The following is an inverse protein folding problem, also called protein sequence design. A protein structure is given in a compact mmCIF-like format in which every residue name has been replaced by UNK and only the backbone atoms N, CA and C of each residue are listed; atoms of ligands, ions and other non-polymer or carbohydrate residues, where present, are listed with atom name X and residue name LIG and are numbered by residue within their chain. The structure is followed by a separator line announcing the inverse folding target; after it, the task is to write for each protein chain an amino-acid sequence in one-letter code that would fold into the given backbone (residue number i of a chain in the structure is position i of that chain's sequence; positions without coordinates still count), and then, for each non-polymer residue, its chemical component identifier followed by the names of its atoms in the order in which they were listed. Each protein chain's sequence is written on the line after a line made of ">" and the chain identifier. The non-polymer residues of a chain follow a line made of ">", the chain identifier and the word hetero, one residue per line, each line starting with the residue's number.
data_IF_008744477933
#
_entry.id   IF_008744477933
#
_cell.length_a   1.000
_cell.length_b   1.000
_cell.length_c   1.000
_cell.angle_alpha   90.00
_cell.angle_beta   90.00
_cell.angle_gamma   90.00
#
_symmetry.space_group_name_H-M   'P 1'
#
loop_
_entity.id
_entity.type
_entity.pdbx_description
1 polymer ?
#
# COMPACT_ATOMS: atom_id res chain seq x y z
N UNK A 1 -22.32 33.04 7.07
CA UNK A 1 -22.01 32.00 8.17
C UNK A 1 -21.63 30.45 7.48
N UNK A 2 -20.55 30.43 7.65
CA UNK A 2 -19.38 28.79 7.76
C UNK A 2 -20.39 27.60 8.10
N UNK A 3 -21.37 27.01 7.34
CA UNK A 3 -22.34 26.03 7.59
C UNK A 3 -21.23 24.58 8.33
N UNK A 4 -21.09 24.75 9.87
CA UNK A 4 -20.36 23.49 10.65
C UNK A 4 -20.68 22.50 10.04
N UNK A 5 -19.92 21.75 9.38
CA UNK A 5 -20.32 20.07 8.72
C UNK A 5 -20.27 19.74 9.86
N UNK A 6 -21.50 18.64 9.65
CA UNK A 6 -21.15 17.34 10.94
C UNK A 6 -20.65 16.52 11.35
N UNK A 7 -20.10 16.75 12.59
CA UNK A 7 -19.12 15.43 13.29
C UNK A 7 -19.36 14.72 12.89
N UNK A 8 -18.39 13.39 12.84
CA UNK A 8 -18.72 12.12 12.29
C UNK A 8 -18.76 11.89 14.03
N UNK A 9 -19.61 10.35 13.21
CA UNK A 9 -19.59 9.66 14.71
C UNK A 9 -18.29 8.61 15.18
N UNK A 10 -18.14 8.94 16.65
CA UNK A 10 -17.25 8.01 17.28
C UNK A 10 -17.87 6.21 16.75
N UNK A 11 -17.68 5.76 16.11
CA UNK A 11 -18.12 4.44 16.21
C UNK A 11 -16.76 3.16 15.95
N UNK A 12 -15.29 3.84 15.61
CA UNK A 12 -14.61 2.76 15.57
C UNK A 12 -13.92 2.40 16.27
N UNK A 13 -13.58 1.43 16.85
CA UNK A 13 -12.85 -0.34 18.23
C UNK A 13 -11.91 -0.40 17.62
N UNK A 14 -10.74 -0.48 18.44
CA UNK A 14 -9.56 -1.25 17.97
C UNK A 14 -9.64 -2.33 17.18
N UNK A 15 -10.16 -3.07 17.22
CA UNK A 15 -9.84 -4.51 16.08
C UNK A 15 -10.91 -4.08 14.80
N UNK A 16 -11.62 -3.23 14.96
CA UNK A 16 -12.38 -2.67 13.92
C UNK A 16 -11.36 -1.87 12.98
N UNK A 17 -10.42 -0.81 13.80
CA UNK A 17 -9.43 -0.18 12.85
C UNK A 17 -8.20 -0.77 12.58
N UNK A 18 -7.70 -1.86 13.59
CA UNK A 18 -6.64 -2.88 13.01
C UNK A 18 -6.82 -3.63 11.91
N UNK A 19 -7.88 -4.00 11.39
CA UNK A 19 -8.49 -4.93 10.52
C UNK A 19 -8.81 -3.87 9.20
N UNK A 20 -8.63 -2.66 9.31
CA UNK A 20 -8.72 -1.46 8.02
C UNK A 20 -7.48 -1.26 7.96
N UNK A 21 -6.69 -0.76 8.39
CA UNK A 21 -5.82 -0.58 8.94
C UNK A 21 -4.22 -1.88 8.04
N UNK A 22 -4.73 -3.13 8.65
CA UNK A 22 -4.07 -4.31 8.04
C UNK A 22 -4.79 -4.13 6.45
N UNK A 23 -5.55 -4.02 5.81
CA UNK A 23 -6.48 -4.38 4.94
C UNK A 23 -6.14 -3.35 3.60
N UNK A 24 -5.63 -2.46 4.18
CA UNK A 24 -5.21 -1.54 3.03
C UNK A 24 -4.03 -1.76 2.86
N UNK A 25 -3.20 -1.54 4.30
CA UNK A 25 -1.75 -2.00 3.69
C UNK A 25 -1.59 -3.10 3.14
N UNK A 26 -1.90 -4.94 3.65
CA UNK A 26 -1.65 -5.28 3.13
C UNK A 26 -1.87 -6.05 1.85
N UNK A 27 -2.43 -5.26 1.08
CA UNK A 27 -3.52 -5.52 -0.51
C UNK A 27 -2.11 -4.41 -0.95
N UNK A 28 -1.54 -4.76 -0.68
CA UNK A 28 -0.10 -3.78 -1.43
C UNK A 28 0.63 -4.77 -1.83
N UNK A 29 0.98 -5.76 -1.81
CA UNK A 29 2.18 -6.56 -1.89
C UNK A 29 1.39 -7.58 -3.15
N UNK A 30 0.26 -7.46 -3.40
CA UNK A 30 -0.20 -8.25 -4.49
C UNK A 30 0.47 -7.23 -5.97
N UNK A 31 0.69 -6.34 -5.71
CA UNK A 31 1.25 -5.55 -6.57
C UNK A 31 2.90 -4.87 -6.54
N UNK A 32 2.83 -4.97 -5.21
CA UNK A 32 4.92 -4.36 -5.11
C UNK A 32 5.46 -5.91 -5.00
N UNK A 33 5.04 -6.97 -4.85
CA UNK A 33 5.94 -7.87 -4.76
C UNK A 33 6.74 -7.85 -5.78
N UNK A 34 6.15 -8.24 -6.98
CA UNK A 34 6.61 -8.43 -8.70
C UNK A 34 7.80 -7.45 -9.10
N UNK A 35 7.09 -5.90 -8.65
CA UNK A 35 8.22 -4.77 -9.31
C UNK A 35 9.35 -4.93 -8.16
N UNK A 36 9.19 -5.29 -6.63
CA UNK A 36 10.41 -5.05 -5.79
C UNK A 36 11.34 -6.27 -6.46
N UNK A 37 10.52 -7.57 -6.55
CA UNK A 37 11.56 -8.86 -7.24
C UNK A 37 12.51 -8.57 -8.48
N UNK A 38 12.08 -7.77 -8.86
CA UNK A 38 12.23 -7.14 -10.74
C UNK A 38 13.60 -6.70 -10.52
N UNK A 39 14.29 -5.89 -9.63
CA UNK A 39 15.43 -5.21 -9.31
C UNK A 39 16.18 -5.33 -7.92
N UNK A 40 15.12 -5.87 -7.24
CA UNK A 40 16.04 -6.43 -5.76
C UNK A 40 16.72 -7.57 -5.78
N UNK A 41 16.20 -8.88 -6.90
CA UNK A 41 16.27 -10.08 -6.81
C UNK A 41 16.33 -10.55 -5.61
N UNK A 42 17.43 -11.24 -5.26
CA UNK A 42 17.88 -11.66 -4.33
C UNK A 42 17.53 -11.13 -2.77
N UNK A 43 18.14 -10.22 -2.99
CA UNK A 43 17.32 -9.31 -1.95
C UNK A 43 16.44 -8.85 -1.76
N UNK A 44 14.85 -9.44 -2.05
CA UNK A 44 13.75 -8.44 -2.16
C UNK A 44 13.38 -8.75 -0.67
N UNK A 45 13.69 -10.00 0.12
CA UNK A 45 13.06 -10.27 1.40
C UNK A 45 13.59 -9.05 2.34
N UNK A 46 15.23 -8.79 2.03
CA UNK A 46 15.56 -7.56 2.70
C UNK A 46 15.32 -6.12 2.28
N UNK A 47 15.09 -5.68 1.39
CA UNK A 47 14.44 -4.73 0.57
C UNK A 47 13.23 -4.22 1.41
N UNK A 48 12.26 -5.45 1.29
CA UNK A 48 10.97 -5.23 2.14
C UNK A 48 10.97 -5.00 3.18
N UNK A 49 12.19 -5.97 4.01
CA UNK A 49 12.24 -5.52 6.02
C UNK A 49 12.90 -4.00 5.81
N UNK A 50 13.95 -3.62 5.56
CA UNK A 50 14.35 -2.31 5.45
C UNK A 50 13.44 -1.30 5.18
N UNK A 51 12.61 -1.73 4.17
CA UNK A 51 11.50 -0.34 3.57
C UNK A 51 10.43 -0.74 5.02
N UNK A 52 10.28 -1.71 5.30
CA UNK A 52 9.18 -2.09 6.33
C UNK A 52 9.60 -1.07 7.78
N UNK A 53 10.61 -1.41 7.94
CA UNK A 53 11.41 -0.77 9.19
C UNK A 53 11.25 0.51 9.01
N UNK A 54 11.65 1.16 7.81
CA UNK A 54 11.64 2.83 7.88
C UNK A 54 10.34 3.00 7.70
N UNK A 55 9.41 2.63 7.45
CA UNK A 55 8.21 2.65 7.75
C UNK A 55 7.53 2.67 8.90
N UNK A 56 7.68 1.98 9.82
CA UNK A 56 7.68 1.73 11.25
C UNK A 56 7.85 2.97 11.82
N UNK A 57 9.56 3.65 11.70
CA UNK A 57 9.77 4.94 11.92
C UNK A 57 8.83 6.33 11.35
N UNK A 58 8.40 6.08 10.33
CA UNK A 58 7.58 7.03 9.85
C UNK A 58 5.92 7.28 10.29
N UNK A 59 5.97 6.05 10.55
CA UNK A 59 4.22 5.89 11.55
C UNK A 59 4.31 6.28 12.64
N UNK A 60 5.08 6.11 13.87
CA UNK A 60 5.62 6.89 15.03
C UNK A 60 5.24 8.54 14.96
N UNK A 61 5.92 9.32 14.34
CA UNK A 61 5.49 10.71 13.82
C UNK A 61 4.21 10.52 13.43
N UNK A 62 3.77 9.86 12.57
CA UNK A 62 2.19 10.07 11.70
C UNK A 62 1.71 9.77 13.35
N UNK A 63 1.25 8.94 13.73
CA UNK A 63 0.73 8.69 15.12
C UNK A 63 0.82 9.83 16.08
N UNK A 64 1.72 10.57 16.03
CA UNK A 64 1.70 11.59 17.10
C UNK A 64 0.78 12.76 16.46
N UNK A 65 1.24 13.17 15.07
CA UNK A 65 0.51 13.83 14.20
C UNK A 65 -1.26 13.80 14.66
N UNK A 66 -1.32 12.69 14.12
CA UNK A 66 -2.64 12.48 13.66
C UNK A 66 -3.63 12.05 15.46
N UNK A 67 -2.93 11.39 16.30
CA UNK A 67 -3.74 11.75 17.69
C UNK A 67 -3.78 13.04 18.14
N UNK A 68 -2.43 14.15 17.92
CA UNK A 68 -3.03 14.93 18.67
C UNK A 68 -3.80 16.29 17.44
N UNK A 69 -3.79 16.26 16.27
CA UNK A 69 -4.53 17.02 15.20
C UNK A 69 -6.11 16.17 14.72
N UNK A 70 -6.93 16.02 15.02
CA UNK A 70 -8.12 15.04 14.94
C UNK A 70 -9.01 15.78 13.93
N UNK A 71 -8.42 16.07 12.80
CA UNK A 71 -9.37 16.75 11.52
C UNK A 71 -9.12 16.08 10.73
N UNK A 72 -10.38 15.45 10.23
CA UNK A 72 -10.50 15.08 8.84
C UNK A 72 -9.05 15.52 7.51
N UNK A 73 -8.38 14.96 6.77
CA UNK A 73 -7.27 15.42 5.64
C UNK A 73 -5.83 15.19 6.29
N UNK A 74 -6.09 13.99 7.48
CA UNK A 74 -4.32 13.51 7.74
C UNK A 74 -3.21 14.26 7.19
N UNK A 75 -2.07 14.05 6.58
CA UNK A 75 -1.06 14.82 7.01
C UNK A 75 -0.86 16.05 6.18
N UNK A 76 -1.92 16.69 5.56
CA UNK A 76 -2.54 17.74 4.51
C UNK A 76 -2.12 18.68 5.69
N UNK A 77 -3.54 18.01 6.34
CA UNK A 77 -4.07 19.22 7.45
C UNK A 77 -2.96 19.21 8.70
N UNK A 78 -2.30 18.69 9.20
CA UNK A 78 -1.18 18.53 9.93
C UNK A 78 -0.02 19.22 9.17
N UNK A 79 0.35 19.60 7.96
CA UNK A 79 1.27 20.21 7.47
C UNK A 79 1.00 21.58 7.68
N UNK A 80 -0.20 22.04 6.92
CA UNK A 80 -1.02 22.97 6.59
C UNK A 80 -0.65 23.76 8.11
N UNK A 81 -0.99 23.04 9.07
CA UNK A 81 -0.80 23.74 10.78
C UNK A 81 0.26 24.37 11.31
N UNK A 82 1.12 23.00 10.74
CA UNK A 82 2.83 23.27 11.31
C UNK A 82 3.19 24.33 10.22
N UNK A 83 2.94 24.46 8.94
CA UNK A 83 3.48 25.75 7.89
C UNK A 83 3.00 26.87 7.44
N UNK A 84 1.89 26.39 6.48
CA UNK A 84 0.84 27.51 5.86
C UNK A 84 -0.32 26.60 5.03
N UNK A 85 -1.08 27.66 4.62
CA UNK A 85 -1.85 26.58 3.36
C UNK A 85 -1.38 26.00 2.11
N UNK A 86 -0.19 26.99 1.63
CA UNK A 86 0.39 26.55 0.52
C UNK A 86 1.32 25.36 0.60
N UNK A 87 2.23 24.96 1.73
CA UNK A 87 2.93 23.46 1.90
C UNK A 87 1.60 22.67 2.28
N UNK A 88 0.37 22.96 2.80
CA UNK A 88 -0.79 22.24 3.07
C UNK A 88 -0.85 21.41 2.20
N UNK A 89 -1.57 22.57 0.91
CA UNK A 89 -2.02 21.65 -0.40
C UNK A 89 -1.06 21.09 -1.19
N UNK A 90 0.25 21.66 -1.55
CA UNK A 90 1.06 20.54 -1.98
C UNK A 90 1.02 19.65 -1.76
N UNK A 91 1.18 18.84 0.12
CA UNK A 91 1.53 17.76 0.69
C UNK A 91 -0.27 16.91 0.38
N UNK A 92 -1.06 17.94 0.40
CA UNK A 92 -2.41 16.78 0.22
C UNK A 92 -2.30 16.74 -1.35
N UNK A 93 -1.79 17.71 -2.13
CA UNK A 93 -1.89 17.34 -3.87
C UNK A 93 -1.19 16.04 -4.17
N UNK A 94 0.34 15.81 -3.44
CA UNK A 94 1.01 14.75 -3.77
C UNK A 94 0.35 13.73 -3.34
N UNK A 95 -0.43 13.36 -1.72
CA UNK A 95 -1.19 12.60 -1.43
C UNK A 95 -2.16 12.25 -2.32
N UNK A 96 -2.93 13.05 -2.90
CA UNK A 96 -4.06 13.09 -4.19
C UNK A 96 -3.71 11.93 -5.26
N UNK A 97 -2.48 12.27 -5.71
CA UNK A 97 -1.95 11.35 -6.64
C UNK A 97 -1.87 10.69 -6.65
N UNK A 98 -0.80 9.75 -5.08
CA UNK A 98 -1.05 8.66 -5.12
C UNK A 98 -2.16 7.84 -4.57
N UNK A 99 -3.35 8.29 -4.59
CA UNK A 99 -4.50 7.51 -4.17
C UNK A 99 -5.26 6.73 -5.70
N UNK A 100 -4.60 8.51 -6.40
CA UNK A 100 -5.08 7.60 -7.70
C UNK A 100 -4.38 6.99 -8.38
N UNK A 101 -3.27 6.97 -8.26
CA UNK A 101 -2.24 5.80 -8.83
C UNK A 101 -1.98 4.43 -8.11
N UNK A 102 -2.74 4.41 -6.65
CA UNK A 102 -2.87 2.98 -6.28
C UNK A 102 -4.47 2.21 -6.85
N UNK A 103 -5.02 3.36 -6.91
CA UNK A 103 -6.28 3.24 -7.63
C UNK A 103 -6.11 2.35 -9.41
N UNK A 104 -5.22 3.55 -10.24
CA UNK A 104 -4.76 2.30 -10.96
C UNK A 104 -3.93 1.69 -11.28
N UNK A 105 -3.35 1.49 -10.25
CA UNK A 105 -2.12 0.16 -10.25
C UNK A 105 -2.94 -1.11 -10.20
N UNK A 106 -4.14 -0.74 -8.84
CA UNK A 106 -4.94 -2.06 -8.41
C UNK A 106 -5.61 -2.81 -9.56
N UNK A 107 -6.38 -1.74 -10.21
CA UNK A 107 -7.39 -1.67 -11.37
C UNK A 107 -6.44 -2.68 -12.63
N UNK A 108 -5.67 -2.56 -12.78
CA UNK A 108 -4.36 -2.66 -14.20
C UNK A 108 -4.25 -4.19 -13.21
N UNK A 109 -3.79 -4.48 -12.71
CA UNK A 109 -3.30 -5.73 -11.81
C UNK A 109 -4.74 -6.94 -11.76
N UNK A 110 -6.22 -6.45 -11.35
CA UNK A 110 -7.08 -6.96 -11.07
C UNK A 110 -7.63 -8.07 -12.58
N UNK A 111 -7.14 -7.59 -13.81
CA UNK A 111 -7.48 -8.09 -14.71
C UNK A 111 -6.65 -9.75 -15.06
N UNK A 112 -5.02 -9.61 -14.29
CA UNK A 112 -4.29 -10.77 -14.29
C UNK A 112 -4.63 -11.63 -13.31
N UNK A 113 -4.94 -11.53 -11.92
CA UNK A 113 -5.77 -12.69 -11.08
C UNK A 113 -6.84 -13.21 -11.61
N UNK A 114 -7.68 -12.53 -11.79
CA UNK A 114 -9.18 -13.00 -12.24
C UNK A 114 -8.86 -13.83 -13.59
N UNK A 115 -7.82 -13.08 -14.76
CA UNK A 115 -7.67 -14.28 -15.86
C UNK A 115 -6.70 -15.55 -15.51
N UNK A 116 -5.73 -15.52 -14.81
CA UNK A 116 -4.79 -16.54 -14.54
C UNK A 116 -5.74 -17.54 -13.36
N UNK A 117 -6.90 -16.84 -12.75
CA UNK A 117 -7.55 -17.91 -11.76
C UNK A 117 -8.64 -18.77 -12.72
N UNK A 118 -8.80 -18.02 -14.27
CA UNK A 118 -9.44 -18.95 -14.99
C UNK A 118 -8.70 -19.73 -15.35
N UNK A 119 -6.96 -19.97 -15.48
CA UNK A 119 -6.16 -20.39 -16.42
C UNK A 119 -6.19 -19.95 -17.68
N UNK A 120 -6.48 -18.57 -18.26
CA UNK A 120 -6.52 -17.70 -19.15
C UNK A 120 -5.12 -16.59 -19.14
N UNK A 121 -4.61 -15.98 -20.21
CA UNK A 121 -3.75 -14.78 -19.89
C UNK A 121 -4.45 -13.35 -20.83
N UNK A 122 -4.03 -12.57 -20.27
CA UNK A 122 -4.74 -11.18 -20.83
C UNK A 122 -3.54 -10.58 -21.19
N UNK A 123 -3.45 -9.71 -22.25
CA UNK A 123 -2.27 -9.03 -23.53
C UNK A 123 -2.49 -7.65 -23.29
N UNK A 124 -1.93 -6.97 -23.44
CA UNK A 124 -2.21 -5.37 -23.73
C UNK A 124 -2.66 -5.61 -25.38
N UNK A 125 -3.85 -4.19 -25.55
CA UNK A 125 -4.21 -3.77 -24.59
C UNK A 125 -5.33 -3.81 -23.89
N UNK A 126 -5.70 -4.83 -23.53
CA UNK A 126 -6.87 -5.19 -23.34
C UNK A 126 -7.00 -5.69 -21.71
N UNK A 127 -5.67 -5.94 -21.27
CA UNK A 127 -5.28 -5.48 -19.48
C UNK A 127 -5.81 -4.01 -19.06
N UNK A 128 -5.53 -3.12 -19.97
CA UNK A 128 -5.42 -1.74 -19.96
C UNK A 128 -7.22 -1.42 -20.09
N UNK A 129 -7.90 -2.24 -20.27
CA UNK A 129 -9.47 -1.69 -21.03
C UNK A 129 -10.06 -2.13 -19.45
N UNK A 130 -9.48 -3.72 -19.57
CA UNK A 130 -10.14 -4.50 -18.36
C UNK A 130 -10.16 -3.51 -17.20
N UNK A 131 -8.51 -3.03 -16.80
CA UNK A 131 -8.71 -2.02 -15.51
C UNK A 131 -9.32 -0.70 -15.41
N UNK A 132 -9.61 -0.05 -16.63
CA UNK A 132 -10.50 1.15 -16.63
C UNK A 132 -11.78 0.65 -16.59
N UNK A 133 -12.44 -0.59 -17.21
CA UNK A 133 -13.54 -1.04 -16.82
C UNK A 133 -14.20 -1.84 -15.12
N UNK A 134 -13.15 -2.11 -14.47
CA UNK A 134 -12.77 -2.08 -12.93
C UNK A 134 -13.27 -0.94 -12.32
N UNK A 135 -12.16 0.07 -12.75
CA UNK A 135 -12.40 1.31 -11.90
C UNK A 135 -13.82 2.08 -12.40
N UNK A 136 -14.53 2.01 -13.71
CA UNK A 136 -15.43 2.32 -14.06
C UNK A 136 -17.03 1.88 -13.14
N UNK A 137 -16.61 0.82 -12.95
CA UNK A 137 -17.51 -0.36 -12.53
C UNK A 137 -17.67 -0.37 -10.93
N UNK A 138 -16.52 0.02 -10.18
CA UNK A 138 -16.15 0.05 -8.58
C UNK A 138 -16.91 1.99 -8.67
N UNK A 139 -16.52 2.50 -9.71
CA UNK A 139 -17.22 3.70 -9.38
C UNK A 139 -19.10 3.94 -9.60
N UNK A 140 -19.17 3.45 -10.23
CA UNK A 140 -20.83 3.14 -10.51
C UNK A 140 -21.37 2.60 -9.33
N UNK A 141 -20.98 1.23 -9.11
CA UNK A 141 -21.30 0.68 -7.84
C UNK A 141 -21.33 1.66 -6.56
N UNK A 142 -20.33 2.29 -6.04
CA UNK A 142 -20.27 3.21 -5.35
C UNK A 142 -21.09 4.64 -4.93
N UNK A 143 -21.53 4.62 -6.37
CA UNK A 143 -22.51 5.97 -6.72
C UNK A 143 -23.79 5.37 -6.72
N UNK A 144 -23.92 4.21 -6.87
CA UNK A 144 -25.25 3.46 -6.62
C UNK A 144 -25.79 3.10 -5.16
N UNK A 145 -24.41 2.67 -5.01
CA UNK A 145 -24.78 2.21 -3.11
C UNK A 145 -24.05 2.88 -2.04
N UNK A 146 -24.50 3.90 -1.24
CA UNK A 146 -24.25 4.62 -0.19
C UNK A 146 -23.79 3.77 0.67
N UNK A 147 -23.47 2.76 0.30
CA UNK A 147 -23.45 1.50 1.88
C UNK A 147 -22.20 2.01 2.61
N UNK A 148 -22.30 1.69 3.96
CA UNK A 148 -21.03 1.93 4.96
C UNK A 148 -20.05 0.33 5.25
N UNK A 149 -19.15 0.42 4.50
CA UNK A 149 -18.26 -0.86 4.28
C UNK A 149 -17.35 -1.30 5.21
N UNK A 150 -17.67 -0.87 6.06
CA UNK A 150 -16.83 -0.83 7.71
C UNK A 150 -16.16 -2.68 7.64
N UNK A 151 -17.98 -3.69 7.36
CA UNK A 151 -18.09 -4.79 8.27
C UNK A 151 -17.92 -5.87 7.36
N UNK A 152 -17.42 -5.02 5.85
CA UNK A 152 -17.02 -5.91 4.65
C UNK A 152 -15.73 -5.71 4.25
N UNK A 153 -15.31 -4.29 4.53
CA UNK A 153 -13.50 -4.41 4.71
C UNK A 153 -13.26 -5.13 5.91
N UNK A 154 -13.61 -5.66 6.59
CA UNK A 154 -13.17 -6.74 7.62
C UNK A 154 -13.31 -8.47 7.75
N UNK A 155 -14.37 -8.20 6.75
CA UNK A 155 -14.58 -9.71 6.40
C UNK A 155 -13.44 -9.99 5.43
N UNK A 156 -13.06 -9.11 4.06
CA UNK A 156 -12.18 -9.14 3.08
C UNK A 156 -10.64 -8.95 3.88
N UNK A 157 -10.23 -7.94 4.77
CA UNK A 157 -9.35 -8.26 5.30
C UNK A 157 -9.12 -9.73 6.28
N UNK A 158 -9.76 -10.29 6.92
CA UNK A 158 -9.65 -11.31 7.14
C UNK A 158 -9.53 -12.59 6.24
N UNK A 159 -10.86 -12.52 5.23
CA UNK A 159 -10.03 -13.54 3.79
C UNK A 159 -8.19 -13.22 3.46
N UNK A 160 -8.05 -11.95 3.97
CA UNK A 160 -6.46 -11.95 2.82
C UNK A 160 -5.62 -12.45 3.85
N UNK A 161 -5.69 -12.01 5.13
CA UNK A 161 -4.87 -12.70 6.48
C UNK A 161 -4.57 -14.33 6.56
N UNK A 162 -6.07 -14.49 5.68
CA UNK A 162 -5.68 -16.29 5.82
C UNK A 162 -5.16 -16.62 4.38
N UNK A 163 -5.42 -16.06 3.99
CA UNK A 163 -4.42 -16.28 2.36
C UNK A 163 -3.20 -16.30 2.72
N UNK A 164 -2.72 -15.20 3.21
CA UNK A 164 -1.18 -14.75 2.90
C UNK A 164 -0.53 -15.69 3.79
N UNK A 165 -1.06 -15.99 5.20
CA UNK A 165 -0.97 -16.97 5.83
C UNK A 165 -0.78 -18.66 5.07
N UNK A 166 -1.42 -18.84 4.82
CA UNK A 166 -2.10 -20.11 4.10
C UNK A 166 -1.06 -20.25 2.65
N UNK A 167 -0.60 -19.51 1.99
CA UNK A 167 0.28 -19.31 1.01
C UNK A 167 1.94 -19.12 1.89
N UNK A 168 2.11 -18.23 2.94
CA UNK A 168 3.52 -18.34 3.66
C UNK A 168 3.33 -20.16 4.04
N UNK A 169 2.37 -21.03 5.03
CA UNK A 169 2.62 -21.97 5.67
C UNK A 169 2.86 -22.99 4.19
N UNK A 170 1.87 -23.04 3.47
CA UNK A 170 2.05 -24.02 2.26
C UNK A 170 3.20 -23.89 1.58
N UNK A 171 3.94 -22.74 1.20
CA UNK A 171 5.37 -22.25 0.68
C UNK A 171 6.07 -22.23 1.21
N UNK A 172 6.20 -22.35 2.44
CA UNK A 172 7.59 -22.83 3.24
C UNK A 172 7.59 -24.39 3.41
N UNK A 173 6.38 -25.00 3.83
CA UNK A 173 6.15 -26.56 3.82
C UNK A 173 6.69 -27.11 2.48
N UNK A 174 5.94 -26.30 1.15
CA UNK A 174 6.38 -27.55 0.06
C UNK A 174 8.00 -26.20 -0.67
N UNK A 175 7.97 -25.21 -0.95
CA UNK A 175 8.76 -24.61 -2.00
C UNK A 175 9.69 -24.17 -1.20
N UNK A 176 9.53 -24.35 -0.01
CA UNK A 176 11.23 -23.56 0.95
C UNK A 176 12.69 -24.13 0.29
N UNK A 177 13.47 -23.26 0.07
CA UNK A 177 14.95 -23.74 -0.47
C UNK A 177 15.96 -22.59 0.02
N UNK A 178 16.74 -23.71 0.89
CA UNK A 178 17.84 -22.07 1.37
C UNK A 178 18.93 -21.81 0.41
N UNK A 179 19.07 -23.12 -0.48
CA UNK A 179 19.98 -22.64 -1.88
C UNK A 179 19.36 -21.86 -2.69
N UNK A 180 17.78 -21.53 -2.67
CA UNK A 180 17.69 -20.64 -3.47
C UNK A 180 17.70 -19.20 -3.25
N UNK A 181 17.34 -18.75 -2.01
CA UNK A 181 17.76 -17.58 -1.09
C UNK A 181 19.32 -17.09 -1.39
N UNK A 182 20.04 -17.98 -1.13
CA UNK A 182 21.24 -17.78 -1.75
C UNK A 182 21.87 -17.26 -3.10
N UNK A 183 20.48 -17.54 -4.11
CA UNK A 183 21.08 -16.79 -5.84
C UNK A 183 21.04 -15.54 -5.58
N UNK A 184 21.52 -14.85 -6.27
CA UNK A 184 21.04 -13.70 -6.40
C UNK A 184 21.70 -12.49 -5.44
N UNK A 185 22.42 -12.88 -4.69
CA UNK A 185 23.17 -12.64 -3.28
C UNK A 185 24.46 -11.66 -3.63
N UNK A 186 24.73 -11.24 -4.46
CA UNK A 186 26.06 -11.16 -5.02
C UNK A 186 26.41 -9.58 -5.20
N UNK A 187 25.73 -8.70 -3.89
CA UNK A 187 25.50 -7.38 -3.96
C UNK A 187 26.92 -6.47 -4.52
N UNK A 188 26.24 -5.64 -5.19
CA UNK A 188 27.11 -4.72 -6.25
C UNK A 188 27.28 -5.52 -8.15
N UNK A 189 27.33 -6.66 -8.19
CA UNK A 189 27.01 -7.37 -9.35
C UNK A 189 25.58 -7.67 -9.47
N UNK A 190 25.00 -8.07 -8.90
CA UNK A 190 23.55 -8.79 -9.28
C UNK A 190 22.92 -9.13 -7.81
N UNK A 191 21.75 -8.14 -8.04
CA UNK A 191 21.86 -6.77 -8.18
C UNK A 191 22.99 -6.07 -7.72
N UNK A 192 22.67 -4.96 -8.92
CA UNK A 192 23.53 -3.69 -8.79
C UNK A 192 23.56 -2.68 -7.49
N UNK A 193 24.44 -2.03 -7.82
CA UNK A 193 24.11 -0.67 -6.50
C UNK A 193 23.07 0.16 -6.87
N UNK A 194 23.03 0.49 -7.97
CA UNK A 194 21.99 1.30 -9.17
C UNK A 194 20.47 0.31 -8.84
N UNK A 195 20.21 -0.86 -8.90
CA UNK A 195 18.79 -1.81 -9.07
C UNK A 195 18.58 -1.63 -7.44
N UNK A 196 19.22 -1.84 -6.59
CA UNK A 196 18.64 -1.76 -4.81
C UNK A 196 18.52 0.03 -4.75
N UNK A 197 19.36 0.88 -5.31
CA UNK A 197 18.77 2.02 -5.29
C UNK A 197 17.18 2.52 -6.06
N UNK A 198 17.34 1.93 -7.23
CA UNK A 198 15.99 1.78 -8.12
C UNK A 198 14.88 0.87 -7.44
N UNK A 199 14.98 -0.37 -6.46
CA UNK A 199 14.04 -0.69 -5.98
C UNK A 199 13.55 -0.07 -4.69
N UNK A 200 14.34 0.56 -4.07
CA UNK A 200 14.09 1.64 -2.64
C UNK A 200 12.81 2.38 -2.94
N UNK A 201 12.77 3.07 -3.56
CA UNK A 201 11.60 4.12 -4.07
C UNK A 201 10.63 3.39 -4.02
N UNK A 202 10.29 2.45 -5.36
CA UNK A 202 9.31 1.18 -5.41
C UNK A 202 8.66 0.79 -4.42
N UNK A 203 9.91 0.16 -3.37
CA UNK A 203 9.68 -0.41 -2.35
C UNK A 203 8.27 -0.12 -1.20
N UNK A 204 8.35 1.44 -0.99
CA UNK A 204 7.10 1.91 -0.29
C UNK A 204 6.23 1.67 -0.61
N UNK A 205 5.71 1.45 -1.97
CA UNK A 205 4.31 1.01 -2.68
C UNK A 205 4.04 -0.21 -1.85
N UNK A 206 4.44 -0.98 -1.88
CA UNK A 206 4.45 -2.12 -0.46
C UNK A 206 3.84 -1.61 0.92
N UNK A 207 3.90 -0.65 1.31
CA UNK A 207 3.11 -0.11 2.47
C UNK A 207 2.63 0.88 2.76
N UNK A 208 1.77 1.07 1.34
CA UNK A 208 1.10 2.02 1.33
C UNK A 208 -0.26 1.80 2.29
N UNK A 209 -1.05 3.31 3.14
CA UNK A 209 -2.21 3.18 3.56
C UNK A 209 -2.10 3.66 4.65
N UNK A 210 -1.35 4.42 5.48
CA UNK A 210 -1.11 4.89 6.68
C UNK A 210 -2.55 6.20 6.96
N UNK A 211 -2.70 6.38 5.79
CA UNK A 211 -3.32 8.03 5.12
C UNK A 211 -4.69 7.49 5.26
N UNK A 212 -5.34 6.29 5.33
CA UNK A 212 -6.48 6.12 5.74
C UNK A 212 -6.82 5.68 6.90
N UNK A 213 -5.98 5.77 7.42
CA UNK A 213 -5.90 5.44 9.12
C UNK A 213 -5.94 7.00 9.97
N UNK A 214 -5.26 7.95 9.09
CA UNK A 214 -5.07 9.03 9.73
C UNK A 214 -6.73 9.51 9.48
N UNK A 215 -7.25 9.34 8.38
CA UNK A 215 -8.63 9.80 8.14
C UNK A 215 -9.87 9.53 8.91
N UNK A 216 -9.43 8.33 9.25
CA UNK A 216 -10.44 7.50 10.63
C UNK A 216 -10.30 8.11 11.82
N UNK A 217 -9.33 9.30 12.15
CA UNK A 217 -8.89 9.01 13.38
C UNK A 217 -10.07 10.00 13.87
N UNK A 218 -10.83 10.48 13.47
CA UNK A 218 -12.16 11.80 13.89
C UNK A 218 -12.98 10.29 14.17
N UNK A 219 -13.36 9.51 13.39
CA UNK A 219 -14.18 8.02 14.24
C UNK A 219 -13.78 7.29 15.33
N UNK A 220 -12.73 7.36 15.32
CA UNK A 220 -12.27 6.36 16.66
C UNK A 220 -12.12 7.14 17.90
N UNK A 221 -12.85 5.84 18.60
CA UNK A 221 -13.28 6.45 20.10
C UNK A 221 -12.23 6.47 20.81
N UNK A 222 -10.93 6.25 21.02
CA UNK A 222 -10.11 6.64 21.58
C UNK A 222 -8.39 6.75 20.76
N UNK A 223 -8.50 7.63 20.37
CA UNK A 223 -7.51 7.95 19.08
C UNK A 223 -6.11 7.89 19.54
N UNK A 224 -5.74 8.65 20.62
CA UNK A 224 -4.75 8.47 21.17
C UNK A 224 -4.10 7.24 21.69
N UNK A 225 -5.23 5.83 22.00
CA UNK A 225 -4.11 4.88 22.24
C UNK A 225 -4.26 3.74 21.18
N UNK A 226 -5.31 3.69 20.35
CA UNK A 226 -6.31 2.87 19.18
C UNK A 226 -5.22 3.45 17.89
N UNK A 227 -5.22 4.14 17.67
CA UNK A 227 -4.30 4.48 16.29
C UNK A 227 -2.89 4.18 16.43
N UNK A 228 -2.12 4.38 17.94
CA UNK A 228 -0.59 4.22 17.89
C UNK A 228 -0.29 2.30 17.57
N UNK A 229 -1.77 1.64 18.61
CA UNK A 229 -1.68 0.42 18.44
C UNK A 229 -2.05 -0.38 16.88
N UNK A 230 -3.32 -0.02 16.61
CA UNK A 230 -3.49 -0.35 15.52
C UNK A 230 -2.64 -0.24 14.21
N UNK A 231 -1.96 1.17 13.92
CA UNK A 231 -0.75 1.71 13.13
C UNK A 231 0.29 0.08 13.20
N UNK A 232 1.28 0.74 14.28
CA UNK A 232 2.19 -0.45 14.31
C UNK A 232 2.09 -2.07 14.70
N UNK A 233 0.48 -1.95 15.20
CA UNK A 233 0.41 -4.04 15.13
C UNK A 233 0.19 -4.32 13.35
N UNK A 234 -0.72 -3.29 12.82
CA UNK A 234 -0.52 -3.98 11.17
C UNK A 234 0.10 -3.54 10.73
N UNK A 235 1.42 -2.74 10.78
CA UNK A 235 2.44 -2.44 9.86
C UNK A 235 3.27 -3.71 10.46
N UNK A 236 3.67 -3.90 11.65
CA UNK A 236 4.95 -4.63 12.17
C UNK A 236 4.08 -6.29 11.78
N UNK A 237 3.01 -6.76 11.73
CA UNK A 237 1.87 -7.87 10.90
C UNK A 237 2.55 -7.73 9.42
N UNK A 238 2.41 -7.16 8.99
CA UNK A 238 2.07 -6.79 7.55
C UNK A 238 4.03 -7.43 7.05
N UNK A 239 4.86 -6.41 7.75
CA UNK A 239 6.41 -6.64 7.68
C UNK A 239 6.93 -7.62 7.73
N UNK A 240 6.51 -8.76 8.38
CA UNK A 240 6.59 -9.95 8.56
C UNK A 240 6.08 -11.22 7.88
N UNK A 241 4.46 -10.71 7.39
CA UNK A 241 3.89 -11.39 6.10
C UNK A 241 4.68 -11.45 5.13
N UNK A 242 4.96 -9.73 4.92
CA UNK A 242 5.94 -9.57 3.49
C UNK A 242 6.93 -10.13 3.22
N UNK A 243 7.63 -10.33 4.15
CA UNK A 243 9.13 -11.19 4.03
C UNK A 243 8.75 -12.55 4.30
N UNK A 244 7.93 -12.78 4.67
CA UNK A 244 7.51 -14.63 4.56
C UNK A 244 7.21 -14.70 2.99
N UNK A 245 6.04 -13.72 2.63
CA UNK A 245 5.80 -13.90 1.48
C UNK A 245 6.72 -14.05 0.02
N UNK A 246 7.71 -13.07 0.40
CA UNK A 246 9.08 -13.12 -0.65
C UNK A 246 10.18 -13.90 -0.53
N UNK A 247 10.33 -14.83 0.84
CA UNK A 247 11.11 -16.05 1.02
C UNK A 247 10.38 -17.10 0.25
N UNK A 248 8.73 -17.03 0.24
CA UNK A 248 8.48 -18.18 -0.02
C UNK A 248 9.04 -17.94 -1.90
N UNK A 249 8.49 -17.09 -2.40
CA UNK A 249 8.15 -16.22 -3.86
C UNK A 249 9.73 -16.51 -4.42
N UNK A 250 10.84 -16.17 -3.65
CA UNK A 250 12.62 -16.91 -4.50
C UNK A 250 12.42 -17.90 -3.91
N UNK A 251 12.10 -18.61 -3.09
CA UNK A 251 12.03 -20.03 -2.98
C UNK A 251 11.62 -20.56 -4.48
N UNK A 252 10.08 -20.53 -4.45
CA UNK A 252 9.64 -20.85 -5.91
C UNK A 252 9.82 -20.20 -6.78
N UNK A 253 10.98 -19.11 -7.63
CA UNK A 253 11.79 -18.39 -8.52
C UNK A 253 12.99 -17.95 -8.09
N UNK A 254 13.75 -18.68 -8.31
CA UNK A 254 15.25 -18.33 -7.73
C UNK A 254 15.93 -17.33 -8.79
N UNK A 255 16.16 -16.26 -8.53
CA UNK A 255 17.19 -15.43 -9.06
C UNK A 255 18.37 -15.71 -9.97
N UNK A 256 18.63 -16.28 -10.81
CA UNK A 256 20.12 -16.60 -11.37
C UNK A 256 20.04 -15.74 -12.80
N UNK A 257 19.43 -15.04 -13.29
CA UNK A 257 19.99 -14.13 -14.53
C UNK A 257 18.38 -13.04 -14.42
N UNK A 258 17.94 -12.95 -13.12
CA UNK A 258 16.46 -12.22 -12.97
C UNK A 258 15.48 -13.25 -12.35
N UNK A 259 14.45 -12.61 -12.30
CA UNK A 259 13.47 -13.75 -11.65
C UNK A 259 12.03 -13.69 -12.25
N UNK A 260 11.60 -14.97 -12.19
CA UNK A 260 10.02 -15.03 -12.99
C UNK A 260 9.05 -14.25 -12.21
N UNK A 261 9.40 -13.95 -11.00
CA UNK A 261 8.63 -12.90 -9.92
C UNK A 261 8.31 -11.56 -10.75
N UNK A 262 9.81 -11.30 -11.00
CA UNK A 262 9.62 -9.92 -11.70
C UNK A 262 9.46 -9.90 -13.24
N UNK A 263 9.50 -10.51 -13.78
CA UNK A 263 8.83 -10.68 -15.05
C UNK A 263 7.77 -11.58 -15.25
N UNK A 264 7.47 -12.72 -15.86
CA UNK A 264 6.34 -14.03 -16.36
C UNK A 264 5.31 -13.63 -15.46
N UNK A 265 5.52 -12.83 -14.03
CA UNK A 265 4.45 -13.30 -12.81
C UNK A 265 4.33 -11.62 -12.49
N UNK A 266 5.11 -10.51 -13.20
CA UNK A 266 5.28 -9.27 -12.48
C UNK A 266 3.80 -8.54 -12.00
N UNK A 267 2.84 -9.19 -12.79
CA UNK A 267 1.42 -8.25 -12.17
C UNK A 267 0.40 -9.55 -11.24
N UNK A 268 0.84 -10.73 -11.60
CA UNK A 268 -0.25 -11.26 -10.42
C UNK A 268 1.35 -12.18 -9.85
N UNK A 269 2.32 -11.50 -8.93
CA UNK A 269 3.17 -12.43 -8.45
C UNK A 269 2.52 -13.48 -7.15
N UNK A 270 1.54 -13.12 -6.44
CA UNK A 270 1.25 -14.30 -5.70
C UNK A 270 0.25 -15.60 -5.90
N UNK A 271 -0.19 -15.28 -7.22
CA UNK A 271 -0.65 -16.28 -8.33
C UNK A 271 0.72 -17.06 -8.75
N UNK A 272 1.28 -16.66 -8.72
CA UNK A 272 2.79 -17.14 -9.54
C UNK A 272 3.66 -17.87 -8.12
N UNK A 273 3.25 -17.75 -6.90
CA UNK A 273 3.86 -18.88 -5.76
C UNK A 273 2.96 -19.87 -6.18
N UNK A 274 1.10 -19.08 -5.57
CA UNK A 274 0.12 -20.65 -5.54
C UNK A 274 0.31 -21.33 -6.59
N UNK A 275 0.54 -21.28 -7.92
CA UNK A 275 0.75 -22.53 -9.35
C UNK A 275 1.85 -23.08 -9.01
N UNK A 276 2.83 -22.54 -8.07
CA UNK A 276 3.81 -23.25 -7.89
C UNK A 276 3.86 -24.68 -6.36
N UNK A 277 3.03 -23.78 -5.68
CA UNK A 277 2.49 -24.72 -4.86
C UNK A 277 1.66 -25.61 -5.49
N UNK A 278 0.87 -25.14 -6.13
CA UNK A 278 -0.40 -26.31 -6.90
C UNK A 278 0.61 -27.63 -7.37
N UNK A 279 1.54 -27.38 -8.22
CA UNK A 279 2.55 -28.31 -8.69
C UNK A 279 3.09 -29.40 -7.81
N UNK A 280 2.83 -29.00 -6.04
CA UNK A 280 3.40 -30.17 -5.47
C UNK A 280 2.31 -31.02 -4.85
N UNK A 281 1.13 -30.83 -5.05
CA UNK A 281 -0.03 -30.96 -4.68
C UNK A 281 -0.80 -31.91 -5.37
N UNK A 282 -0.40 -33.38 -5.71
CA UNK A 282 -1.03 -34.29 -6.33
C UNK A 282 -2.67 -34.01 -6.97
N UNK A 283 -2.58 -33.71 -8.40
CA UNK A 283 -3.79 -33.50 -9.11
C UNK A 283 -5.03 -34.02 -8.74
N UNK A 284 -5.07 -34.92 -7.57
CA UNK A 284 -6.67 -36.16 -8.06
C UNK A 284 -7.10 -36.36 -6.55
N UNK A 285 -6.66 -35.51 -5.38
CA UNK A 285 -7.31 -36.27 -3.75
C UNK A 285 -8.15 -35.16 -2.90
N UNK A 286 -8.03 -33.88 -3.32
CA UNK A 286 -8.14 -33.07 -1.86
C UNK A 286 -9.43 -32.07 -2.91
N UNK A 287 -9.55 -32.20 -3.86
CA UNK A 287 -10.53 -31.17 -4.99
C UNK A 287 -11.64 -32.72 -4.90
N UNK A 288 -11.46 -33.55 -4.81
CA UNK A 288 -12.24 -34.85 -4.76
C UNK A 288 -12.82 -35.03 -3.61
N UNK A 289 -12.57 -34.74 -2.61
CA UNK A 289 -12.66 -35.00 -1.13
C UNK A 289 -13.13 -34.17 -0.37
N UNK A 290 -13.22 -32.95 -0.65
CA UNK A 290 -13.76 -31.88 -0.65
C UNK A 290 -15.16 -31.30 -1.28
N UNK A 291 -14.96 -31.92 -2.40
CA UNK A 291 -16.08 -32.24 -3.52
C UNK A 291 -17.27 -33.06 -2.55
N UNK A 292 -16.96 -34.11 -1.91
CA UNK A 292 -17.94 -35.35 -1.52
C UNK A 292 -18.76 -34.86 -0.19
N UNK A 293 -19.00 -33.80 0.32
CA UNK A 293 -18.74 -33.29 1.50
C UNK A 293 -19.61 -31.96 1.13
N UNK A 294 -19.78 -31.63 0.05
CA UNK A 294 -21.05 -30.58 -0.49
C UNK A 294 -20.96 -28.99 0.44
N UNK A 295 -19.90 -28.41 0.05
CA UNK A 295 -20.08 -27.13 1.28
C UNK A 295 -19.76 -26.19 0.09
N UNK A 296 -20.75 -25.52 -0.51
CA UNK A 296 -20.74 -24.29 -1.13
C UNK A 296 -22.06 -23.44 -0.70
N UNK A 297 -22.25 -22.30 0.31
CA UNK A 297 -22.93 -21.80 0.61
C UNK A 297 -24.19 -20.95 -0.56
N UNK A 298 -25.29 -21.67 -1.19
CA UNK A 298 -26.24 -20.54 -1.72
C UNK A 298 -26.54 -19.57 -0.84
N UNK A 299 -26.37 -18.08 -1.64
CA UNK A 299 -27.62 -16.50 -0.64
C UNK A 299 -26.48 -16.10 0.58
N UNK A 300 -26.25 -14.60 -0.06
CA UNK A 300 -26.90 -13.33 0.80
C UNK A 300 -26.90 -11.93 -0.18
N UNK A 301 -27.82 -11.62 0.16
CA UNK A 301 -27.70 -9.99 -0.20
C UNK A 301 -28.75 -9.45 0.32
N UNK A 302 -28.39 -8.25 1.07
CA UNK A 302 -29.49 -6.78 1.64
C UNK A 302 -28.46 -6.40 2.82
N UNK A 303 -27.95 -4.47 2.34
CA UNK A 303 -27.55 -4.16 3.69
C UNK A 303 -28.10 -2.63 3.12
N UNK A 304 -27.96 -1.99 4.71
CA UNK A 304 -28.39 -0.86 4.91
C UNK A 304 -27.64 0.24 4.73
N UNK A 305 -27.99 1.70 4.62
CA UNK A 305 -27.65 2.65 4.20
C UNK A 305 -26.72 3.70 5.21
N UNK A 306 -26.53 4.29 4.05
CA UNK A 306 -25.26 5.92 4.18
C UNK A 306 -23.53 6.14 4.86
N UNK A 307 -22.80 6.71 3.91
CA UNK A 307 -21.73 7.10 4.01
C UNK A 307 -22.00 8.53 3.16
N UNK A 308 -21.35 9.71 3.91
CA UNK A 308 -21.48 10.98 3.24
C UNK A 308 -20.10 11.61 2.38
N UNK A 309 -19.83 10.60 1.26
CA UNK A 309 -18.94 10.81 0.44
C UNK A 309 -19.53 11.81 -0.94
N UNK A 310 -18.74 12.50 -1.37
CA UNK A 310 -19.55 13.43 -2.65
C UNK A 310 -19.59 12.92 -3.71
N UNK A 311 -20.54 12.40 -4.47
CA UNK A 311 -20.47 11.59 -5.90
C UNK A 311 -19.46 12.45 -7.01
N UNK A 312 -19.28 13.78 -6.86
CA UNK A 312 -18.52 14.49 -7.68
C UNK A 312 -17.07 14.05 -7.15
N UNK A 313 -16.41 13.44 -6.00
CA UNK A 313 -15.01 13.19 -5.74
C UNK A 313 -14.49 11.96 -6.26
N UNK A 314 -16.12 10.65 -6.22
CA UNK A 314 -15.91 9.55 -6.48
C UNK A 314 -15.78 9.32 -8.18
N UNK A 315 -16.34 10.33 -8.70
CA UNK A 315 -16.60 10.56 -10.42
C UNK A 315 -15.07 11.33 -10.92
N UNK A 316 -14.85 12.08 -9.97
CA UNK A 316 -13.54 12.77 -10.72
C UNK A 316 -12.50 12.11 -10.04
N UNK A 317 -12.47 11.40 -9.09
CA UNK A 317 -10.92 10.01 -8.76
C UNK A 317 -10.84 8.94 -9.98
N UNK A 318 -12.57 8.76 -9.99
CA UNK A 318 -12.50 7.51 -10.94
C UNK A 318 -12.06 8.32 -12.56
N UNK A 319 -12.79 9.20 -13.11
CA UNK A 319 -12.17 9.54 -14.38
C UNK A 319 -10.58 9.86 -14.68
N UNK A 320 -9.57 10.76 -13.46
CA UNK A 320 -8.39 10.74 -13.55
C UNK A 320 -7.88 9.40 -13.19
N UNK A 321 -8.29 8.97 -12.67
CA UNK A 321 -7.12 7.34 -12.73
C UNK A 321 -7.70 6.33 -13.88
N UNK A 322 -8.71 6.70 -14.52
CA UNK A 322 -9.13 6.40 -15.87
C UNK A 322 -8.17 6.91 -16.83
N UNK A 323 -8.15 8.57 -17.00
CA UNK A 323 -6.96 8.98 -17.64
C UNK A 323 -5.52 8.65 -17.60
N UNK A 324 -5.59 8.44 -16.61
CA UNK A 324 -3.84 7.91 -16.09
C UNK A 324 -3.67 6.80 -16.53
N UNK A 325 -4.38 5.74 -16.49
CA UNK A 325 -4.70 4.14 -16.58
C UNK A 325 -4.17 4.39 -18.12
N UNK A 326 -5.29 4.96 -19.15
CA UNK A 326 -5.35 4.86 -20.19
C UNK A 326 -4.10 5.51 -20.76
N UNK A 327 -3.86 6.76 -20.78
CA UNK A 327 -2.46 7.50 -20.98
C UNK A 327 -0.72 6.77 -20.64
N UNK A 328 -1.09 5.53 -19.79
CA UNK A 328 0.00 4.95 -19.76
C UNK A 328 0.21 3.47 -20.80
N UNK A 329 -0.94 3.54 -21.47
CA UNK A 329 -1.33 2.42 -22.22
C UNK A 329 -0.23 2.11 -23.31
N UNK A 330 0.48 3.50 -23.98
CA UNK A 330 1.58 3.22 -25.00
C UNK A 330 3.13 3.46 -24.49
N UNK A 331 3.00 3.39 -23.30
CA UNK A 331 4.24 3.40 -22.34
C UNK A 331 4.68 1.82 -22.62
N UNK A 332 6.20 1.71 -22.36
CA UNK A 332 6.98 0.22 -22.70
C UNK A 332 6.37 -0.47 -21.48
N UNK A 333 7.19 0.52 -20.23
CA UNK A 333 6.23 0.03 -18.84
C UNK A 333 5.66 0.84 -18.03
N UNK A 334 4.26 0.64 -17.99
CA UNK A 334 2.95 1.35 -17.18
C UNK A 334 3.25 0.98 -15.73
N UNK A 335 3.77 -0.13 -15.64
CA UNK A 335 3.93 -0.49 -14.07
C UNK A 335 4.93 0.03 -13.27
N UNK A 336 6.05 0.03 -13.98
CA UNK A 336 6.97 1.08 -13.26
C UNK A 336 7.02 2.64 -13.37
N UNK A 337 6.45 2.64 -14.00
CA UNK A 337 5.94 4.30 -14.47
C UNK A 337 4.63 4.91 -13.09
N UNK A 338 4.10 4.26 -12.72
CA UNK A 338 3.17 4.44 -12.31
C UNK A 338 3.53 4.22 -11.11
N UNK A 339 4.34 3.65 -10.78
CA UNK A 339 4.97 2.74 -8.92
C UNK A 339 6.06 3.67 -8.83
N UNK A 340 6.61 4.38 -9.51
CA UNK A 340 7.61 5.32 -9.33
C UNK A 340 7.07 7.24 -9.32
N UNK A 341 5.87 6.99 -9.92
CA UNK A 341 5.04 8.56 -9.40
C UNK A 341 4.44 8.63 -8.44
N UNK A 342 3.90 6.97 -8.05
CA UNK A 342 3.64 7.04 -6.56
C UNK A 342 4.58 7.30 -5.45
N UNK A 343 5.93 6.85 -5.87
CA UNK A 343 7.15 6.88 -5.51
C UNK A 343 7.24 8.87 -4.60
N UNK A 344 7.13 9.25 -5.57
CA UNK A 344 7.44 11.09 -5.77
C UNK A 344 6.22 10.93 -4.64
N UNK A 345 5.25 10.97 -4.75
CA UNK A 345 4.09 11.73 -4.06
C UNK A 345 4.04 11.33 -2.32
N UNK A 346 4.22 9.88 -1.89
CA UNK A 346 3.97 9.87 -1.01
C UNK A 346 5.42 9.71 -0.08
N UNK A 347 6.90 10.05 -0.53
CA UNK A 347 7.68 10.25 0.04
C UNK A 347 7.97 11.78 0.43
N UNK A 348 7.52 12.67 -0.38
CA UNK A 348 7.26 13.78 0.00
C UNK A 348 6.03 14.42 0.58
N UNK A 349 5.03 13.71 0.75
CA UNK A 349 4.51 13.93 1.84
C UNK A 349 4.66 13.28 3.72
N UNK A 350 5.75 12.51 3.40
CA UNK A 350 5.86 11.46 4.77
C UNK A 350 6.91 12.52 5.03
N UNK A 351 7.96 13.02 4.34
CA UNK A 351 8.84 14.04 5.07
C UNK A 351 8.48 15.29 5.20
N UNK A 352 7.40 15.47 4.52
CA UNK A 352 6.43 17.04 4.95
C UNK A 352 5.99 16.91 6.51
N UNK A 353 5.74 15.96 6.27
CA UNK A 353 4.76 15.39 7.65
C UNK A 353 5.86 15.23 8.73
N UNK A 354 6.64 14.27 8.84
CA UNK A 354 7.75 14.10 9.53
C UNK A 354 8.29 15.47 10.08
N UNK A 355 8.83 16.64 9.48
CA UNK A 355 9.34 17.77 9.63
C UNK A 355 7.93 18.59 10.38
N UNK A 356 6.82 18.75 10.16
CA UNK A 356 5.28 18.96 10.46
C UNK A 356 5.74 18.64 11.95
N UNK A 357 5.64 17.34 12.22
CA UNK A 357 5.68 16.65 13.95
C UNK A 357 7.18 17.54 14.57
N UNK A 358 8.12 17.67 13.85
CA UNK A 358 9.36 18.46 14.72
C UNK A 358 8.97 19.76 15.02
N UNK A 359 8.60 20.10 14.19
CA UNK A 359 7.76 22.21 13.77
C UNK A 359 7.06 22.22 15.22
N UNK A 360 5.79 21.33 15.32
CA UNK A 360 4.72 21.68 16.27
C UNK A 360 5.53 21.81 17.55
N UNK A 361 6.43 20.75 17.65
CA UNK A 361 6.86 20.38 19.46
C UNK A 361 7.55 21.70 19.75
N UNK A 362 8.26 22.92 18.81
CA UNK A 362 8.80 23.81 19.32
C UNK A 362 7.89 25.13 19.28
N UNK A 363 6.91 25.08 17.84
CA UNK A 363 5.80 26.26 17.88
C UNK A 363 4.87 26.05 18.96
N UNK A 364 4.29 24.78 19.11
CA UNK A 364 3.19 24.97 19.77
C UNK A 364 3.33 23.25 20.98
N UNK A 365 4.40 23.24 21.90
CA UNK A 365 4.94 22.67 22.86
C UNK A 365 3.67 22.41 24.32
N UNK A 366 2.92 23.21 24.28
CA UNK A 366 1.89 23.16 25.25
C UNK A 366 0.21 22.79 24.79
N UNK A 367 0.29 21.82 23.62
CA UNK A 367 -0.40 21.46 22.50
C UNK A 367 -0.44 19.79 23.06
N UNK A 368 -2.05 19.43 23.28
CA UNK A 368 -2.12 18.33 24.08
C UNK A 368 -1.87 17.15 23.18
N UNK A 369 -0.63 16.37 23.62
CA UNK A 369 -0.51 15.01 22.62
C UNK A 369 -0.86 13.44 23.33
N UNK A 370 -1.92 12.96 23.26
CA UNK A 370 -2.48 11.86 23.53
C UNK A 370 -1.13 10.70 23.60
N UNK A 371 -0.52 10.83 21.90
CA UNK A 371 0.30 9.68 21.83
C UNK A 371 1.91 10.62 21.22
N UNK A 372 3.24 10.58 21.93
CA UNK A 372 4.33 11.12 21.46
C UNK A 372 4.80 9.93 21.22
N UNK A 373 5.99 10.45 20.01
CA UNK A 373 7.25 9.57 19.51
C UNK A 373 7.99 8.99 20.74
N UNK A 374 8.51 8.15 20.76
CA UNK A 374 9.71 7.34 22.17
C UNK A 374 10.94 8.01 21.26
N UNK A 375 11.98 7.93 22.20
CA UNK A 375 13.28 8.72 21.60
C UNK A 375 13.31 10.02 21.36
N UNK A 376 12.75 10.78 22.43
CA UNK A 376 13.37 12.39 22.23
C UNK A 376 13.99 12.62 23.08
N UNK A 377 14.95 13.08 22.24
CA UNK A 377 15.95 14.36 22.96
C UNK A 377 15.81 15.83 23.54
N UNK A 378 15.46 16.13 24.40
CA UNK A 378 14.79 17.37 24.68
C UNK A 378 13.24 17.63 24.05
N UNK A 379 12.82 18.55 23.06
CA UNK A 379 11.92 18.80 21.97
C UNK A 379 11.97 18.03 20.39
N UNK A 380 13.12 16.97 20.77
CA UNK A 380 13.76 16.54 18.74
C UNK A 380 13.04 15.31 19.34
N UNK A 381 11.93 14.83 18.25
CA UNK A 381 11.86 13.41 18.22
C UNK A 381 12.90 12.68 17.56
N UNK A 382 14.13 11.92 17.62
CA UNK A 382 15.20 11.38 16.79
C UNK A 382 14.41 10.32 15.75
N UNK A 383 13.25 9.48 15.68
CA UNK A 383 12.61 8.76 14.90
C UNK A 383 12.27 9.38 13.81
N UNK A 384 11.77 10.99 14.48
CA UNK A 384 10.77 11.58 13.27
C UNK A 384 12.37 12.51 12.11
N UNK A 385 13.30 12.98 12.90
CA UNK A 385 14.59 13.30 12.28
C UNK A 385 15.35 12.10 11.18
N UNK A 386 15.03 10.93 11.85
CA UNK A 386 15.64 9.90 10.98
C UNK A 386 14.55 9.57 9.65
N UNK A 387 13.67 9.65 9.85
CA UNK A 387 12.14 9.47 9.04
C UNK A 387 12.71 10.49 8.38
N UNK A 388 12.78 11.57 8.58
CA UNK A 388 12.19 12.81 7.69
C UNK A 388 14.23 12.61 6.78
N UNK A 389 14.71 12.32 6.84
CA UNK A 389 16.43 12.09 6.31
C UNK A 389 16.06 11.10 5.51
N UNK A 390 15.57 10.10 5.89
CA UNK A 390 15.32 8.86 5.00
C UNK A 390 14.38 8.54 3.89
N UNK A 391 12.99 9.05 4.21
CA UNK A 391 12.56 9.66 3.19
C UNK A 391 12.43 10.75 1.77
N UNK A 392 13.49 11.48 2.44
CA UNK A 392 14.10 12.48 1.50
C UNK A 392 15.06 12.05 0.72
N UNK A 393 16.16 11.44 1.45
CA UNK A 393 16.93 10.79 0.63
C UNK A 393 16.18 9.37 -0.81
N UNK A 394 15.59 8.84 -0.10
CA UNK A 394 14.86 8.35 -1.00
C UNK A 394 14.30 9.03 -2.40
N UNK A 395 13.92 9.99 -1.77
CA UNK A 395 12.48 10.89 -2.81
C UNK A 395 13.66 11.36 -3.91
N UNK A 396 14.89 11.83 -3.17
CA UNK A 396 16.13 12.28 -4.40
C UNK A 396 16.65 11.11 -5.50
N UNK A 397 16.66 10.06 -4.42
CA UNK A 397 17.29 8.72 -5.30
C UNK A 397 15.81 8.89 -6.67
N UNK A 398 14.94 8.84 -5.95
CA UNK A 398 13.30 8.47 -6.64
C UNK A 398 13.56 9.33 -8.26
N UNK A 399 14.05 10.73 -7.80
CA UNK A 399 14.15 11.61 -8.64
C UNK A 399 15.60 11.38 -9.73
N UNK A 400 16.04 10.60 -9.50
CA UNK A 400 17.72 10.34 -9.81
C UNK A 400 17.44 9.27 -10.80
N UNK A 401 16.82 8.56 -10.43
CA UNK A 401 16.53 6.69 -11.13
C UNK A 401 15.24 6.64 -12.11
N UNK A 402 14.05 7.60 -11.55
CA UNK A 402 12.59 7.25 -12.31
C UNK A 402 12.40 8.53 -12.75
N UNK A 403 11.92 7.93 -14.29
CA UNK A 403 11.38 8.74 -15.31
C UNK A 403 9.61 9.24 -14.92
N UNK A 404 9.04 8.72 -14.20
CA UNK A 404 7.68 9.61 -13.25
C UNK A 404 7.68 9.98 -12.44
N UNK A 405 8.93 9.59 -11.75
CA UNK A 405 9.04 10.81 -10.76
C UNK A 405 9.64 11.53 -10.84
N UNK A 406 10.64 12.07 -12.07
CA UNK A 406 11.21 13.21 -12.23
C UNK A 406 10.76 14.18 -13.19
N UNK A 407 9.78 13.68 -13.81
CA UNK A 407 8.90 14.72 -14.37
C UNK A 407 7.93 14.75 -14.47
N UNK A 408 7.10 13.50 -14.26
CA UNK A 408 5.62 13.42 -13.97
C UNK A 408 5.24 14.03 -13.01
N UNK A 409 5.62 13.63 -11.54
CA UNK A 409 6.27 14.38 -10.41
C UNK A 409 5.33 15.74 -9.82
N UNK A 410 6.81 16.10 -10.50
CA UNK A 410 6.72 17.86 -10.69
C UNK A 410 6.06 18.45 -11.41
N UNK A 411 5.59 17.67 -12.21
CA UNK A 411 4.51 18.49 -13.54
C UNK A 411 2.72 18.23 -12.69
N UNK A 412 3.02 16.84 -12.18
CA UNK A 412 1.53 16.91 -11.06
C UNK A 412 1.62 18.18 -10.32
N UNK A 413 2.68 18.69 -9.79
CA UNK A 413 2.70 19.79 -8.78
C UNK A 413 2.39 21.14 -8.95
N UNK A 414 2.65 20.75 -10.60
CA UNK A 414 2.63 22.66 -11.13
C UNK A 414 0.91 22.89 -11.91
N UNK A 415 0.45 21.77 -11.72
CA UNK A 415 -1.17 21.54 -12.16
C UNK A 415 -1.81 22.05 -10.98
#
# INVERSE_FOLDING_TARGET
>A
MARKLPRLERVLDAPTLFGIAYGEIASSIYFALGIIAFHALGFTPLVLLVVGALFLIVSLSYAEGTAAIRETGGAATLVRIAYNDLVGFVTGWALFLDYLIVIALSALFVPHYVAGAFFTRIHRPWDVVAGCGVIAGIAVVRLLHRTRLHRWALIVAMVDLATQLLIIALGLALLFSPHALTRGTSLGHSPSWHDIAFALPLAMLAYTGLETIANLAEETRRPGRTLPRSLFGSIGLVVVLYVGIAVVGLSAFPPQHGTELGSTWLRSPLLGVVTRIRDHVPDGRLAYSLGEHGQLPRKFGWLSKRTLVSPQSIIAAAAISIVILAGTAGLKHPVFFLASLFSFGVLLAFTATQLAVIKLRFTEPERRRPYRVPFTVGRIPVPSIVGALLTFTIWIIALSTHVGARYAGPAWLAV
#
